data_IF_396986747278
#
_entry.id   IF_396986747278
#
_cell.length_a   1.000
_cell.length_b   1.000
_cell.length_c   1.000
_cell.angle_alpha   90.00
_cell.angle_beta   90.00
_cell.angle_gamma   90.00
#
_symmetry.space_group_name_H-M   'P 1'
#
loop_
_entity.id
_entity.type
_entity.pdbx_description
1 polymer ?
#
# COMPACT_ATOMS: atom_id res chain seq x y z
N UNK A 1 28.77 53.30 22.40
CA UNK A 1 27.47 52.28 22.79
C UNK A 1 26.36 52.13 21.31
N UNK A 2 26.63 51.45 20.43
CA UNK A 2 26.39 51.20 19.35
C UNK A 2 24.85 50.84 19.05
N UNK A 3 23.95 52.38 18.89
CA UNK A 3 22.59 51.85 18.45
C UNK A 3 22.21 50.97 17.17
N UNK A 4 21.61 50.46 17.45
CA UNK A 4 21.13 48.87 16.37
C UNK A 4 19.61 49.71 15.65
N UNK A 5 19.80 50.39 14.88
CA UNK A 5 18.65 50.88 13.76
C UNK A 5 18.04 50.19 13.28
N UNK A 6 16.63 49.95 13.90
CA UNK A 6 15.08 49.10 13.49
C UNK A 6 14.83 49.56 12.31
N UNK A 7 15.08 49.28 11.45
CA UNK A 7 14.09 49.57 9.95
C UNK A 7 13.00 48.69 9.81
N UNK A 8 11.54 49.03 10.56
CA UNK A 8 10.27 48.17 9.82
C UNK A 8 10.13 48.03 8.75
N UNK A 9 10.03 46.47 8.70
CA UNK A 9 9.21 45.88 7.22
C UNK A 9 8.15 46.64 6.75
N UNK A 10 8.03 46.96 5.12
CA UNK A 10 6.85 47.67 4.69
C UNK A 10 6.04 46.41 4.43
N UNK A 11 4.33 47.08 5.04
CA UNK A 11 3.35 46.35 4.91
C UNK A 11 3.38 45.90 3.36
N UNK A 12 3.48 46.55 2.43
CA UNK A 12 3.65 46.48 1.06
C UNK A 12 5.19 45.55 0.70
N UNK A 13 5.69 44.86 1.28
CA UNK A 13 7.23 44.47 0.79
C UNK A 13 6.13 42.94 1.23
N UNK A 14 5.85 42.64 2.38
CA UNK A 14 4.98 41.36 2.89
C UNK A 14 3.94 41.19 1.98
N UNK A 15 3.13 42.18 1.56
CA UNK A 15 2.13 41.63 -0.01
C UNK A 15 2.47 41.02 -0.58
N UNK A 16 3.30 41.82 -1.49
CA UNK A 16 4.00 40.95 -2.49
C UNK A 16 4.38 39.48 -2.50
N UNK A 17 4.72 39.44 -1.41
CA UNK A 17 5.51 38.27 -0.91
C UNK A 17 4.74 37.22 -0.90
N UNK A 18 3.64 37.35 -0.44
CA UNK A 18 2.46 35.70 0.13
C UNK A 18 1.94 35.77 -1.21
N UNK A 19 1.59 37.28 -1.58
CA UNK A 19 1.16 36.79 -3.20
C UNK A 19 1.80 35.82 -4.66
N UNK A 20 2.88 35.96 -4.14
CA UNK A 20 4.17 35.29 -5.19
C UNK A 20 4.34 33.56 -4.56
N UNK A 21 4.50 33.86 -3.56
CA UNK A 21 4.24 32.47 -2.59
C UNK A 21 2.61 32.00 -3.13
N UNK A 22 2.07 32.51 -2.72
CA UNK A 22 0.56 31.98 -3.22
C UNK A 22 0.08 31.43 -4.48
N UNK A 23 1.05 31.81 -5.75
CA UNK A 23 1.13 31.40 -7.09
C UNK A 23 1.04 29.80 -7.07
N UNK A 24 3.10 30.29 -6.70
CA UNK A 24 3.78 29.15 -6.72
C UNK A 24 3.08 27.80 -5.93
N UNK A 25 2.68 27.97 -4.59
CA UNK A 25 1.52 27.23 -3.97
C UNK A 25 0.41 26.35 -4.59
N UNK A 26 -0.09 27.25 -5.47
CA UNK A 26 -1.10 26.90 -6.24
C UNK A 26 -0.66 25.89 -7.26
N UNK A 27 0.52 26.06 -8.28
CA UNK A 27 0.73 24.95 -9.06
C UNK A 27 1.71 23.68 -8.30
N UNK A 28 2.22 23.90 -7.20
CA UNK A 28 3.01 22.90 -6.82
C UNK A 28 2.59 22.11 -6.18
N UNK A 29 1.35 21.86 -5.11
CA UNK A 29 0.55 21.40 -4.12
C UNK A 29 -0.02 20.33 -5.19
N UNK A 30 -0.97 20.40 -6.12
CA UNK A 30 -1.00 18.86 -7.12
C UNK A 30 -0.10 18.49 -7.62
N UNK A 31 0.63 19.21 -8.27
CA UNK A 31 2.01 17.71 -8.29
C UNK A 31 2.69 17.48 -7.62
N UNK A 32 2.61 17.73 -6.67
CA UNK A 32 3.37 17.10 -5.25
C UNK A 32 2.71 16.04 -4.82
N UNK A 33 1.18 16.43 -4.63
CA UNK A 33 0.42 14.65 -4.63
C UNK A 33 0.16 14.00 -5.50
N UNK A 34 0.32 14.59 -6.95
CA UNK A 34 0.68 13.73 -8.12
C UNK A 34 1.74 12.91 -8.00
N UNK A 35 3.35 13.13 -6.94
CA UNK A 35 4.38 12.31 -7.06
C UNK A 35 4.49 11.83 -5.63
N UNK A 36 3.97 12.12 -4.53
CA UNK A 36 3.40 11.15 -3.26
C UNK A 36 2.72 10.06 -4.29
N UNK A 37 1.00 10.34 -4.59
CA UNK A 37 0.47 9.05 -4.73
C UNK A 37 1.40 8.15 -5.81
N UNK A 38 2.14 8.37 -7.03
CA UNK A 38 3.28 7.57 -7.68
C UNK A 38 4.50 6.41 -6.51
N UNK A 39 4.75 7.70 -5.69
CA UNK A 39 5.47 6.77 -4.71
C UNK A 39 4.72 5.93 -3.98
N UNK A 40 3.98 6.46 -3.43
CA UNK A 40 3.24 5.59 -2.89
C UNK A 40 2.93 4.12 -3.18
N UNK A 41 2.58 4.27 -4.25
CA UNK A 41 1.87 3.39 -4.95
C UNK A 41 3.56 2.09 -5.57
N UNK A 42 4.32 2.89 -6.34
CA UNK A 42 6.02 2.14 -6.18
C UNK A 42 6.17 1.32 -4.75
N UNK A 43 6.08 2.24 -3.79
CA UNK A 43 6.05 1.74 -2.77
C UNK A 43 5.28 -0.07 -2.13
N UNK A 44 3.76 0.38 -2.34
CA UNK A 44 2.99 -0.77 -2.22
C UNK A 44 2.87 -1.90 -3.37
N UNK A 45 3.87 -1.55 -4.35
CA UNK A 45 4.40 -2.70 -4.98
C UNK A 45 5.47 -3.48 -4.77
N UNK A 46 6.15 -2.67 -4.46
CA UNK A 46 7.56 -3.45 -3.74
C UNK A 46 7.24 -4.42 -2.07
N UNK A 47 6.38 -3.38 -1.72
CA UNK A 47 6.10 -4.50 -0.03
C UNK A 47 5.34 -5.43 -0.52
N UNK A 48 4.69 -5.36 -1.39
CA UNK A 48 3.71 -6.62 -1.82
C UNK A 48 4.38 -8.01 -2.21
N UNK A 49 5.71 -7.59 -3.02
CA UNK A 49 6.84 -8.37 -3.70
C UNK A 49 7.31 -9.31 -2.76
N UNK A 50 7.83 -8.00 -1.30
CA UNK A 50 8.43 -8.05 -0.14
C UNK A 50 7.89 -9.37 0.44
N UNK A 51 6.40 -9.09 0.67
CA UNK A 51 5.50 -10.22 1.39
C UNK A 51 5.58 -11.38 1.23
N UNK A 52 5.14 -11.42 -0.39
CA UNK A 52 5.27 -12.84 -1.21
C UNK A 52 6.31 -13.72 -0.78
N UNK A 53 7.53 -12.84 -0.96
CA UNK A 53 8.60 -14.05 -0.82
C UNK A 53 9.07 -14.10 1.33
N UNK A 54 7.98 -13.05 1.65
CA UNK A 54 8.16 -13.45 3.16
C UNK A 54 7.42 -14.81 3.61
N UNK A 55 6.20 -15.05 2.82
CA UNK A 55 4.98 -16.44 2.70
C UNK A 55 5.79 -16.95 2.43
N UNK A 56 6.65 -17.46 1.22
CA UNK A 56 7.64 -18.59 0.93
C UNK A 56 8.34 -18.92 2.00
N UNK A 57 8.96 -17.89 2.34
CA UNK A 57 10.26 -18.40 3.44
C UNK A 57 9.25 -18.42 5.07
N UNK A 58 8.30 -18.54 5.25
CA UNK A 58 7.41 -18.62 5.84
C UNK A 58 6.96 -20.27 6.03
N UNK A 59 6.14 -20.72 4.73
CA UNK A 59 5.90 -21.56 4.53
C UNK A 59 7.17 -22.89 4.48
N UNK A 60 8.12 -22.49 4.43
CA UNK A 60 9.61 -23.30 4.55
C UNK A 60 9.96 -23.60 5.65
N UNK A 61 9.82 -22.38 6.54
CA UNK A 61 10.68 -21.88 7.88
C UNK A 61 9.72 -22.55 9.19
N UNK A 62 8.53 -22.44 9.05
CA UNK A 62 7.70 -22.37 10.30
C UNK A 62 6.51 -22.85 10.43
N UNK A 63 5.67 -22.20 8.95
CA UNK A 63 4.25 -22.83 8.37
C UNK A 63 4.27 -24.34 7.89
N UNK A 64 5.33 -24.82 7.68
CA UNK A 64 4.82 -26.70 7.13
C UNK A 64 4.35 -26.72 6.16
N UNK A 65 5.04 -26.12 5.17
CA UNK A 65 4.22 -25.88 4.21
C UNK A 65 2.95 -24.90 3.73
N UNK A 66 1.96 -24.71 4.55
CA UNK A 66 1.28 -23.59 4.83
C UNK A 66 1.80 -22.20 4.89
N UNK A 67 1.20 -21.42 4.36
CA UNK A 67 1.32 -19.98 4.14
C UNK A 67 0.38 -19.18 6.03
N UNK A 68 1.44 -18.10 5.76
CA UNK A 68 0.58 -17.09 6.96
C UNK A 68 -0.69 -16.44 6.67
N UNK A 69 -1.57 -16.68 7.64
CA UNK A 69 -2.59 -15.90 7.50
C UNK A 69 -3.59 -16.81 8.60
N UNK A 70 -5.14 -16.50 8.38
CA UNK A 70 -6.33 -17.46 8.84
C UNK A 70 -6.93 -17.81 7.65
N UNK A 71 -6.88 -19.21 7.34
CA UNK A 71 -7.42 -19.90 6.43
C UNK A 71 -8.84 -19.67 6.02
N UNK A 72 -9.44 -19.35 4.54
CA UNK A 72 -10.85 -18.28 4.43
C UNK A 72 -11.16 -17.28 4.75
N UNK A 73 -10.29 -16.52 5.34
CA UNK A 73 -10.76 -15.10 5.36
C UNK A 73 -9.70 -14.32 4.42
N UNK A 74 -10.08 -13.08 4.42
CA UNK A 74 -9.57 -11.88 4.19
C UNK A 74 -8.89 -10.60 5.27
N UNK A 75 -8.19 -10.85 5.55
CA UNK A 75 -7.64 -9.52 6.95
C UNK A 75 -6.14 -9.68 6.76
N UNK A 76 -6.15 -8.91 7.93
CA UNK A 76 -4.34 -8.31 8.29
C UNK A 76 -3.66 -9.49 9.03
N UNK A 77 -4.23 -10.76 9.30
CA UNK A 77 -3.39 -12.22 9.75
C UNK A 77 -2.35 -12.00 8.69
N UNK A 78 -2.36 -12.13 7.63
CA UNK A 78 -0.87 -12.88 6.63
C UNK A 78 0.08 -12.05 7.43
N UNK A 79 -0.06 -10.66 7.24
CA UNK A 79 0.63 -9.27 7.87
C UNK A 79 1.26 -9.73 9.69
N UNK A 80 0.42 -9.60 9.92
CA UNK A 80 0.86 -10.01 11.79
C UNK A 80 0.81 -10.98 11.95
N UNK A 81 0.77 -12.13 11.29
CA UNK A 81 1.93 -13.34 11.19
C UNK A 81 3.12 -13.32 11.36
N UNK A 82 3.37 -12.87 9.93
CA UNK A 82 4.24 -12.28 9.51
C UNK A 82 5.42 -11.40 10.42
N UNK A 83 4.56 -10.49 11.27
CA UNK A 83 5.53 -9.28 11.91
C UNK A 83 6.08 -10.47 13.08
N UNK A 84 4.80 -11.04 13.97
CA UNK A 84 5.14 -11.58 14.87
C UNK A 84 6.34 -12.39 15.21
N UNK A 85 6.63 -12.89 13.98
CA UNK A 85 7.60 -14.03 13.42
C UNK A 85 8.68 -13.55 13.04
N UNK A 86 8.63 -12.30 13.02
CA UNK A 86 10.44 -11.00 12.86
C UNK A 86 10.33 -11.31 11.35
N UNK A 87 9.61 -12.00 10.21
CA UNK A 87 10.22 -11.82 9.33
C UNK A 87 9.82 -10.50 8.04
N UNK A 88 8.84 -9.70 8.74
CA UNK A 88 8.63 -7.99 8.02
C UNK A 88 8.51 -7.47 8.98
N UNK A 89 9.05 -6.22 8.92
CA UNK A 89 8.77 -4.76 9.61
C UNK A 89 7.72 -4.71 10.25
N UNK A 90 7.79 -3.82 11.99
CA UNK A 90 6.41 -3.73 12.17
C UNK A 90 5.36 -2.34 11.79
N UNK A 91 6.27 -1.95 10.41
CA UNK A 91 5.35 -0.80 10.04
C UNK A 91 3.91 -2.06 9.00
N UNK A 92 4.84 -3.22 8.47
CA UNK A 92 4.12 -3.43 7.26
C UNK A 92 3.08 -4.36 7.96
N UNK A 93 3.70 -5.11 9.47
CA UNK A 93 2.64 -5.99 9.60
C UNK A 93 1.42 -4.95 10.56
N UNK A 94 1.40 -3.74 10.68
CA UNK A 94 0.75 -2.80 10.88
C UNK A 94 -0.45 -2.32 9.97
N UNK A 95 -0.19 -3.32 9.14
CA UNK A 95 -1.51 -3.12 7.70
C UNK A 95 -1.86 -1.63 7.08
N UNK A 96 -0.74 -0.66 7.48
CA UNK A 96 -1.10 0.74 6.93
C UNK A 96 0.66 1.05 6.52
N UNK A 97 0.86 1.23 5.48
CA UNK A 97 2.27 1.40 4.80
C UNK A 97 2.11 2.64 3.73
N UNK A 98 2.37 3.41 3.38
CA UNK A 98 2.49 4.50 2.68
C UNK A 98 1.17 5.29 1.92
N UNK A 99 -0.02 5.23 2.68
CA UNK A 99 -1.28 5.79 2.36
C UNK A 99 -2.05 4.19 1.79
N UNK A 100 -1.53 3.15 2.22
CA UNK A 100 -1.99 1.58 1.53
C UNK A 100 -2.27 0.57 2.82
N UNK A 101 -3.89 0.43 2.61
CA UNK A 101 -4.25 -0.63 3.28
C UNK A 101 -3.66 -1.92 3.22
N UNK A 102 -2.89 -3.18 3.92
CA UNK A 102 -2.75 -4.20 3.18
C UNK A 102 -3.61 -5.50 3.92
N UNK A 103 -4.01 -6.18 3.14
CA UNK A 103 -4.79 -7.13 3.00
C UNK A 103 -4.55 -8.33 2.84
N UNK A 104 -4.98 -9.71 3.23
CA UNK A 104 -4.56 -10.70 2.14
C UNK A 104 -5.44 -11.99 3.02
N UNK A 105 -5.36 -13.12 2.04
CA UNK A 105 -5.65 -14.34 2.83
C UNK A 105 -4.88 -15.40 2.51
N UNK A 106 -5.85 -16.62 2.97
CA UNK A 106 -4.97 -17.99 2.53
C UNK A 106 -6.03 -19.11 2.50
N UNK A 107 -6.07 -20.00 1.46
CA UNK A 107 -6.41 -21.51 1.88
C UNK A 107 -5.43 -22.48 2.14
N UNK A 108 -5.53 -23.28 3.57
CA UNK A 108 -4.73 -24.32 3.51
C UNK A 108 -4.40 -25.32 2.26
N UNK A 109 -3.56 -26.16 2.21
CA UNK A 109 -3.70 -27.85 1.44
C UNK A 109 -4.98 -28.70 1.73
N UNK A 110 -5.50 -28.93 0.90
CA UNK A 110 -6.59 -30.10 0.88
C UNK A 110 -6.42 -31.31 0.13
N UNK A 111 -6.54 -32.51 -0.10
CA UNK A 111 -6.07 -33.62 -1.22
C UNK A 111 -6.38 -33.11 -2.28
N UNK A 112 -7.50 -32.19 -2.97
CA UNK A 112 -7.58 -31.98 -3.95
C UNK A 112 -6.85 -30.60 -4.71
N UNK A 113 -6.53 -29.60 -3.41
CA UNK A 113 -6.05 -28.26 -3.78
C UNK A 113 -4.38 -27.73 -3.10
N UNK A 114 -3.77 -27.30 -3.56
CA UNK A 114 -2.45 -27.08 -2.75
C UNK A 114 -2.81 -25.87 -1.95
N UNK A 115 -1.86 -25.40 -0.81
CA UNK A 115 -1.92 -24.34 -0.25
C UNK A 115 -1.82 -23.18 -1.62
N UNK A 116 -2.35 -22.14 -1.02
CA UNK A 116 -2.59 -20.87 -2.02
C UNK A 116 -2.92 -19.75 -0.87
N UNK A 117 -2.38 -18.26 -1.50
CA UNK A 117 -2.39 -17.27 -0.84
C UNK A 117 -2.60 -16.48 -1.65
N UNK A 118 -3.16 -15.22 -1.29
CA UNK A 118 -3.09 -13.79 -2.10
C UNK A 118 -2.98 -12.54 -0.89
N UNK A 119 -1.97 -11.61 -1.69
CA UNK A 119 -2.05 -10.59 -0.57
C UNK A 119 -2.37 -9.40 -1.56
N UNK A 120 -3.07 -8.30 -0.95
CA UNK A 120 -3.71 -7.06 -1.74
C UNK A 120 -3.43 -5.42 -1.12
N UNK A 121 -2.76 -4.68 -1.38
CA UNK A 121 -2.90 -3.23 -0.89
C UNK A 121 -4.00 -2.24 -1.60
N UNK A 122 -4.66 -1.93 -1.04
CA UNK A 122 -5.50 -0.97 -1.49
C UNK A 122 -5.58 0.84 -1.13
N UNK A 123 -5.14 1.52 -1.57
CA UNK A 123 -5.16 2.94 -1.34
C UNK A 123 -6.49 3.45 0.23
N UNK A 124 -5.82 4.01 0.94
CA UNK A 124 -6.72 4.28 2.23
C UNK A 124 -7.33 5.73 1.61
N UNK A 125 -7.18 6.65 0.77
CA UNK A 125 -8.56 7.03 -0.96
C UNK A 125 -7.93 6.94 -1.90
N UNK A 126 -8.92 6.04 -2.48
CA UNK A 126 -8.86 5.92 -3.56
C UNK A 126 -9.39 7.06 -4.34
N UNK A 127 -10.15 8.35 -4.32
CA UNK A 127 -10.54 9.16 -5.67
C UNK A 127 -10.35 10.76 -4.54
N UNK A 128 -10.11 11.69 -5.61
CA UNK A 128 -9.93 13.24 -4.89
C UNK A 128 -8.73 13.61 -5.16
N UNK A 129 -8.44 15.37 -4.76
CA UNK A 129 -7.39 15.42 -5.02
C UNK A 129 -6.38 15.23 -4.21
N UNK A 130 -7.25 14.91 -2.71
CA UNK A 130 -6.33 14.04 -2.03
C UNK A 130 -5.96 12.11 -1.37
N UNK A 131 -6.54 11.82 -3.00
CA UNK A 131 -6.13 10.31 -2.87
C UNK A 131 -4.95 9.96 -2.22
N UNK A 132 -4.64 8.70 -1.78
CA UNK A 132 -3.56 8.28 -1.25
C UNK A 132 -2.48 7.31 -2.27
N UNK A 133 -3.71 6.55 -3.54
CA UNK A 133 -2.91 6.61 -4.56
C UNK A 133 -4.58 5.90 -5.58
N UNK A 134 -3.70 5.49 -6.78
CA UNK A 134 -4.80 5.51 -7.89
C UNK A 134 -5.25 4.10 -8.30
N UNK A 135 -4.93 3.16 -7.91
CA UNK A 135 -4.71 1.65 -8.13
C UNK A 135 -4.88 0.87 -6.94
N UNK A 136 -5.60 0.16 -7.06
CA UNK A 136 -5.42 -1.40 -6.10
C UNK A 136 -4.32 -2.50 -6.30
N UNK A 137 -3.54 -2.87 -5.69
CA UNK A 137 -2.67 -3.89 -6.19
C UNK A 137 -2.51 -5.45 -5.27
N UNK A 138 -2.49 -6.17 -5.79
CA UNK A 138 -2.70 -7.03 -5.78
C UNK A 138 -1.41 -8.71 -5.80
N UNK A 139 -1.29 -9.39 -5.46
CA UNK A 139 -0.10 -10.59 -5.55
C UNK A 139 -0.98 -12.17 -5.34
N UNK A 140 -0.61 -12.47 -6.22
CA UNK A 140 -1.40 -14.60 -5.78
C UNK A 140 0.02 -15.19 -5.69
N UNK A 141 -0.46 -16.61 -5.21
CA UNK A 141 0.61 -17.58 -5.17
C UNK A 141 1.80 -17.54 -6.38
N UNK A 142 1.09 -17.51 -7.47
CA UNK A 142 1.84 -17.79 -8.69
C UNK A 142 2.96 -16.04 -8.80
N UNK A 143 2.78 -15.55 -8.13
CA UNK A 143 3.76 -14.09 -8.01
C UNK A 143 3.32 -13.01 -9.05
N UNK A 144 1.92 -13.64 -9.67
CA UNK A 144 1.53 -12.46 -10.36
C UNK A 144 0.98 -11.67 -10.01
N UNK A 145 1.62 -10.79 -10.65
CA UNK A 145 1.03 -8.84 -9.71
C UNK A 145 -0.38 -8.36 -10.48
N UNK A 146 -1.35 -7.74 -10.16
CA UNK A 146 -2.39 -7.80 -10.41
C UNK A 146 -2.50 -6.02 -10.17
N UNK A 147 -3.70 -5.37 -11.00
CA UNK A 147 -3.89 -4.01 -10.63
C UNK A 147 -5.36 -3.89 -11.03
N UNK A 148 -5.70 -2.71 -10.23
CA UNK A 148 -6.72 -2.28 -10.18
C UNK A 148 -7.82 -1.33 -10.05
N UNK A 149 -8.35 -0.57 -10.70
CA UNK A 149 -9.30 1.03 -10.03
C UNK A 149 -9.30 0.99 -8.75
N UNK A 150 -8.73 1.95 -7.90
CA UNK A 150 -8.83 2.34 -6.53
C UNK A 150 -10.74 2.81 -6.43
N UNK A 151 -11.07 3.14 -7.12
CA UNK A 151 -12.37 3.47 -7.10
C UNK A 151 -13.30 2.59 -6.25
N UNK A 152 -12.87 1.51 -6.81
CA UNK A 152 -14.32 0.10 -6.80
C UNK A 152 -12.86 -1.00 -5.72
N UNK A 153 -13.48 -1.25 -4.84
CA UNK A 153 -12.84 -2.57 -3.69
C UNK A 153 -13.17 -3.13 -4.36
N UNK A 154 -13.93 -3.83 -5.07
CA UNK A 154 -13.84 -5.34 -6.16
C UNK A 154 -12.40 -5.20 -6.85
N UNK A 155 -11.86 -4.50 -7.37
CA UNK A 155 -10.79 -5.06 -8.49
C UNK A 155 -9.43 -5.15 -7.40
N UNK A 156 -9.65 -5.83 -8.43
CA UNK A 156 -7.50 -6.60 -7.80
C UNK A 156 -7.93 -7.70 -6.21
N UNK A 157 -9.22 -7.98 -5.83
CA UNK A 157 -9.65 -8.56 -4.59
C UNK A 157 -8.89 -9.74 -4.67
N UNK A 158 -8.83 -10.64 -3.19
CA UNK A 158 -8.59 -11.47 -2.37
C UNK A 158 -10.02 -12.06 -2.83
N UNK A 159 -10.05 -12.95 -3.16
CA UNK A 159 -11.86 -13.90 -3.01
C UNK A 159 -10.98 -15.42 -2.70
N UNK A 160 -12.20 -16.01 -1.96
CA UNK A 160 -11.83 -17.42 -1.04
C UNK A 160 -12.87 -18.47 -1.60
N UNK A 161 -12.86 -18.98 -2.62
CA UNK A 161 -13.69 -20.00 -3.09
C UNK A 161 -13.12 -21.19 -2.39
N UNK A 162 -14.17 -22.70 -2.52
CA UNK A 162 -13.80 -23.84 -2.05
C UNK A 162 -12.25 -24.11 -2.77
N UNK A 163 -11.34 -24.61 -1.75
CA UNK A 163 -10.50 -25.04 -1.95
C UNK A 163 -8.91 -23.97 -2.55
N UNK A 164 -9.37 -22.92 -3.32
CA UNK A 164 -8.32 -21.83 -3.98
C UNK A 164 -8.52 -20.53 -3.37
N UNK A 165 -7.88 -19.71 -3.48
CA UNK A 165 -7.96 -18.30 -3.38
C UNK A 165 -7.42 -17.81 -4.73
N UNK A 166 -8.48 -16.70 -5.16
CA UNK A 166 -7.98 -16.00 -6.52
C UNK A 166 -7.81 -14.57 -6.61
N UNK A 167 -7.19 -13.67 -7.38
CA UNK A 167 -7.31 -12.00 -7.50
C UNK A 167 -8.66 -12.13 -9.15
N UNK A 168 -10.11 -11.17 -8.49
CA UNK A 168 -10.73 -10.90 -9.13
C UNK A 168 -10.82 -9.66 -9.55
N UNK A 169 -11.48 -9.56 -11.08
CA UNK A 169 -11.27 -7.69 -12.29
C UNK A 169 -10.56 -7.38 -12.26
N UNK A 170 -8.78 -8.14 -12.23
CA UNK A 170 -7.71 -7.03 -12.26
C UNK A 170 -7.15 -7.85 -13.78
N UNK A 171 -6.02 -6.87 -14.15
CA UNK A 171 -5.35 -6.78 -15.25
C UNK A 171 -3.79 -7.48 -14.54
N UNK A 172 -3.40 -7.85 -15.01
CA UNK A 172 -1.89 -8.24 -14.95
C UNK A 172 -0.95 -7.08 -14.97
N UNK A 173 -0.24 -6.72 -14.03
CA UNK A 173 0.89 -6.10 -14.00
C UNK A 173 2.09 -6.87 -14.93
N UNK A 174 3.03 -6.02 -15.85
CA UNK A 174 3.90 -6.35 -16.37
C UNK A 174 5.31 -5.54 -15.54
#
# INVERSE_FOLDING_TARGET
MKTINHRGFSLVELLIVVVIIGILAAIAIPNLLASRRSANEGSAVSDLRMVHGAQMTYASSLGKGLFAGNAGTVDLEPFTQLGANGIIDNQLAGGLKSGYVFTGGKVDATFDWPSSFCLRAVPVAGNGTFATGIRNIAVATDGVMYGGDATNVNNAQCTVATGSISVTSATPLS
#
